data_IF_753084536864
#
_entry.id   IF_753084536864
#
_cell.length_a   1.000
_cell.length_b   1.000
_cell.length_c   1.000
_cell.angle_alpha   90.00
_cell.angle_beta   90.00
_cell.angle_gamma   90.00
#
_symmetry.space_group_name_H-M   'P 1'
#
loop_
_entity.id
_entity.type
_entity.pdbx_description
1 polymer ?
#
# COMPACT_ATOMS: atom_id res chain seq x y z
N UNK A 1 2.42 -2.24 -6.21
CA UNK A 1 1.91 -0.30 -6.68
C UNK A 1 1.63 0.52 -6.10
N UNK A 2 2.79 0.95 -4.94
CA UNK A 2 2.51 1.67 -4.13
C UNK A 2 3.11 3.42 -3.51
N UNK A 3 2.54 4.09 -3.70
CA UNK A 3 1.71 4.67 -3.28
C UNK A 3 0.61 5.64 -3.87
N UNK A 4 0.63 5.83 -4.37
CA UNK A 4 -0.10 7.56 -5.50
C UNK A 4 -1.19 6.93 -7.09
N UNK A 5 -0.38 6.08 -7.26
CA UNK A 5 -0.50 4.99 -8.37
C UNK A 5 -2.16 4.63 -8.38
N UNK A 6 -2.19 3.61 -7.20
CA UNK A 6 -3.46 3.19 -6.41
C UNK A 6 -4.15 4.03 -5.92
N UNK A 7 -3.64 5.10 -5.35
CA UNK A 7 -4.81 5.91 -4.76
C UNK A 7 -5.71 6.49 -5.91
N UNK A 8 -5.29 6.92 -7.04
CA UNK A 8 -5.10 7.66 -8.40
C UNK A 8 -6.39 6.55 -8.93
N UNK A 9 -6.23 5.42 -8.73
CA UNK A 9 -7.33 4.36 -9.18
C UNK A 9 -8.50 3.90 -8.65
N UNK A 10 -8.31 4.27 -7.01
CA UNK A 10 -9.34 4.61 -6.33
C UNK A 10 -10.26 5.51 -6.17
N UNK A 11 -9.89 6.48 -7.13
CA UNK A 11 -10.52 7.97 -7.61
C UNK A 11 -11.73 7.20 -8.79
N UNK A 12 -11.22 6.67 -9.90
CA UNK A 12 -11.91 6.12 -10.70
C UNK A 12 -12.52 4.73 -10.49
N UNK A 13 -12.71 4.26 -9.59
CA UNK A 13 -13.13 3.22 -8.70
C UNK A 13 -14.37 3.85 -8.14
N UNK A 14 -14.27 4.44 -7.10
CA UNK A 14 -14.85 4.92 -6.38
C UNK A 14 -15.92 6.65 -6.86
N UNK A 15 -15.68 6.76 -7.99
CA UNK A 15 -15.81 7.88 -8.61
C UNK A 15 -16.07 9.27 -8.57
N UNK A 16 -14.91 9.40 -7.86
CA UNK A 16 -14.30 11.28 -7.64
C UNK A 16 -13.56 11.59 -8.11
N UNK A 17 -13.61 12.91 -7.95
CA UNK A 17 -12.28 13.41 -8.32
C UNK A 17 -11.34 14.09 -7.12
N UNK A 18 -9.88 13.40 -7.09
CA UNK A 18 -9.01 13.65 -5.92
C UNK A 18 -8.56 14.98 -6.16
N UNK A 19 -8.05 15.52 -4.94
CA UNK A 19 -7.35 16.58 -4.97
C UNK A 19 -5.96 17.18 -5.60
N UNK A 20 -5.13 17.57 -6.53
CA UNK A 20 -4.30 17.63 -7.66
C UNK A 20 -3.26 17.10 -6.64
N UNK A 21 -3.27 18.00 -5.79
CA UNK A 21 -1.91 17.77 -4.83
C UNK A 21 -1.72 16.42 -4.39
N UNK A 22 -2.94 15.58 -4.11
CA UNK A 22 -2.52 14.36 -3.61
C UNK A 22 -2.17 13.38 -5.13
N UNK A 23 -2.17 13.85 -6.11
CA UNK A 23 -2.48 13.08 -7.50
C UNK A 23 -0.93 13.23 -7.31
N UNK A 24 -0.01 14.23 -7.64
CA UNK A 24 0.84 14.23 -8.55
C UNK A 24 2.69 13.19 -8.04
N UNK A 25 2.91 11.67 -8.97
CA UNK A 25 4.22 11.74 -8.74
C UNK A 25 4.27 10.67 -9.87
N UNK A 26 5.58 10.71 -10.16
CA UNK A 26 6.23 9.58 -11.03
C UNK A 26 6.60 8.20 -10.43
N UNK A 27 5.53 7.36 -9.45
CA UNK A 27 6.22 6.22 -8.92
C UNK A 27 5.43 4.74 -9.53
N UNK A 28 5.72 4.30 -9.87
CA UNK A 28 5.05 2.60 -9.89
C UNK A 28 5.52 1.17 -8.61
N UNK A 29 4.78 0.94 -8.11
CA UNK A 29 5.61 -0.07 -7.37
C UNK A 29 4.83 -1.47 -7.96
N UNK A 30 5.92 -2.57 -8.30
CA UNK A 30 5.07 -4.09 -8.35
C UNK A 30 5.16 -5.04 -7.53
N UNK A 31 4.27 -5.60 -6.76
CA UNK A 31 3.86 -6.23 -5.96
C UNK A 31 3.76 -7.43 -5.54
N UNK A 32 4.17 -8.94 -5.14
CA UNK A 32 3.96 -10.07 -5.46
C UNK A 32 3.84 -10.39 -4.29
N UNK A 33 3.50 -11.36 -3.58
CA UNK A 33 3.38 -12.56 -2.22
C UNK A 33 4.54 -13.31 -2.80
N UNK A 34 5.63 -13.49 -2.37
CA UNK A 34 6.70 -14.28 -1.87
C UNK A 34 6.18 -15.93 -2.33
N UNK A 35 5.15 -16.21 -1.56
CA UNK A 35 4.40 -18.09 -1.94
C UNK A 35 3.98 -18.01 -3.01
N UNK A 36 3.50 -16.97 -4.10
CA UNK A 36 2.93 -17.07 -5.00
C UNK A 36 3.77 -17.01 -5.84
N UNK A 37 5.19 -16.53 -5.92
CA UNK A 37 6.41 -16.57 -7.00
C UNK A 37 6.85 -17.76 -6.61
N UNK A 38 6.61 -18.18 -5.88
CA UNK A 38 7.61 -19.56 -5.81
C UNK A 38 6.24 -20.47 -6.28
N UNK A 39 5.44 -20.52 -5.86
CA UNK A 39 4.32 -21.64 -6.51
C UNK A 39 3.40 -21.80 -7.92
N UNK A 40 3.33 -20.60 -8.67
CA UNK A 40 3.32 -20.27 -9.89
C UNK A 40 4.48 -20.50 -11.02
N UNK A 41 4.08 -21.10 -11.71
CA UNK A 41 4.80 -21.22 -13.17
C UNK A 41 5.24 -20.10 -13.97
N UNK A 42 4.46 -18.93 -13.85
CA UNK A 42 4.34 -18.10 -14.46
C UNK A 42 5.63 -16.51 -13.72
N UNK A 43 6.23 -16.44 -14.88
CA UNK A 43 7.84 -16.11 -14.89
C UNK A 43 7.84 -15.09 -16.38
N UNK A 44 8.40 -14.09 -15.51
CA UNK A 44 9.04 -12.89 -16.84
C UNK A 44 10.38 -13.63 -17.21
N UNK A 45 10.57 -13.94 -18.53
CA UNK A 45 10.96 -14.23 -19.30
C UNK A 45 12.91 -14.15 -19.35
N UNK A 46 13.23 -12.51 -19.30
CA UNK A 46 14.26 -11.82 -18.75
C UNK A 46 13.89 -11.08 -17.75
N UNK A 47 15.44 -10.44 -16.81
CA UNK A 47 15.55 -10.14 -16.17
C UNK A 47 14.56 -8.98 -15.55
N UNK A 48 14.18 -8.02 -14.64
CA UNK A 48 13.35 -7.22 -15.15
C UNK A 48 13.92 -5.78 -15.61
N UNK A 49 14.50 -5.59 -15.41
CA UNK A 49 15.78 -4.68 -15.31
C UNK A 49 15.79 -4.14 -17.06
N UNK A 50 15.76 -5.47 -17.54
CA UNK A 50 15.52 -5.97 -19.51
C UNK A 50 14.81 -4.85 -19.69
N UNK A 51 12.69 -5.61 -19.02
CA UNK A 51 11.71 -5.51 -19.84
C UNK A 51 11.95 -4.47 -19.33
N UNK A 52 12.27 -3.18 -18.40
CA UNK A 52 11.85 -1.84 -17.90
C UNK A 52 12.85 -1.32 -19.21
N UNK A 53 13.75 -1.52 -19.45
CA UNK A 53 15.32 -0.78 -20.50
C UNK A 53 14.18 -1.00 -22.07
N UNK A 54 13.40 -2.29 -22.43
CA UNK A 54 12.45 -2.51 -23.67
C UNK A 54 11.62 -1.26 -23.50
N UNK A 55 11.15 -0.48 -22.58
CA UNK A 55 10.10 0.52 -22.73
C UNK A 55 11.28 1.91 -22.60
N UNK A 56 12.64 1.72 -21.81
CA UNK A 56 12.88 3.21 -22.20
C UNK A 56 14.47 2.20 -21.88
N UNK A 57 15.14 3.22 -22.61
CA UNK A 57 16.44 2.49 -22.29
C UNK A 57 17.30 2.92 -21.49
N UNK A 58 17.20 4.33 -20.86
CA UNK A 58 17.71 5.25 -19.14
C UNK A 58 17.60 4.54 -18.01
N UNK A 59 16.18 3.77 -18.35
CA UNK A 59 15.95 2.72 -17.25
C UNK A 59 17.30 2.35 -16.24
N UNK A 60 17.74 2.56 -15.09
CA UNK A 60 18.79 1.71 -14.14
C UNK A 60 18.33 1.59 -12.96
N UNK A 61 18.71 0.52 -12.18
CA UNK A 61 18.88 0.29 -10.60
C UNK A 61 19.35 1.41 -9.95
N UNK A 62 18.22 1.68 -8.63
CA UNK A 62 18.56 2.73 -7.45
C UNK A 62 19.34 1.99 -6.61
N UNK A 63 20.74 2.19 -6.21
CA UNK A 63 21.62 1.82 -5.30
C UNK A 63 21.33 2.07 -3.99
N UNK A 64 21.34 1.03 -3.39
CA UNK A 64 21.36 0.93 -1.83
C UNK A 64 22.90 0.88 -1.20
N UNK A 65 22.92 1.97 -0.15
CA UNK A 65 24.06 1.73 0.95
C UNK A 65 24.19 0.52 1.72
N UNK A 66 23.48 -0.12 2.08
CA UNK A 66 23.00 -1.09 2.75
C UNK A 66 23.14 -2.49 2.05
N UNK A 67 23.07 -2.42 0.83
CA UNK A 67 22.40 -3.57 0.03
C UNK A 67 23.60 -3.48 -1.14
N UNK A 68 24.68 -3.33 -1.74
CA UNK A 68 25.30 -2.74 -2.96
C UNK A 68 24.85 -3.95 -4.26
N UNK A 69 24.36 -5.07 -4.31
CA UNK A 69 24.08 -6.41 -4.78
C UNK A 69 22.90 -6.54 -4.90
N UNK A 70 21.92 -5.34 -4.50
CA UNK A 70 20.42 -6.09 -4.30
C UNK A 70 19.18 -4.96 -4.87
N UNK A 71 18.99 -5.18 -6.06
CA UNK A 71 18.40 -4.04 -6.93
C UNK A 71 16.63 -4.25 -6.60
N UNK A 72 15.95 -3.44 -5.86
CA UNK A 72 14.29 -4.20 -4.95
C UNK A 72 13.81 -2.34 -5.71
N UNK A 73 14.75 -1.03 -6.59
CA UNK A 73 14.02 -0.08 -7.20
C UNK A 73 14.71 0.22 -8.35
N UNK A 74 14.08 0.80 -9.30
CA UNK A 74 14.70 1.07 -10.65
C UNK A 74 14.52 2.41 -10.92
N UNK A 75 14.71 3.16 -11.63
CA UNK A 75 13.92 4.91 -11.96
C UNK A 75 15.01 5.06 -13.13
N UNK A 76 14.21 6.21 -13.63
CA UNK A 76 14.87 6.95 -15.26
C UNK A 76 15.29 8.54 -15.01
N UNK A 77 15.82 8.84 -15.99
CA UNK A 77 15.39 10.34 -15.92
C UNK A 77 13.62 11.46 -15.90
N UNK A 78 13.96 12.24 -15.14
CA UNK A 78 12.48 12.80 -14.94
C UNK A 78 11.97 12.24 -13.96
N UNK A 79 12.53 11.80 -13.33
CA UNK A 79 11.91 11.12 -11.63
C UNK A 79 11.34 10.29 -11.61
N UNK A 80 11.00 9.29 -12.89
CA UNK A 80 10.08 7.72 -12.78
C UNK A 80 10.57 7.10 -12.10
N UNK A 81 10.19 6.30 -11.03
CA UNK A 81 10.73 5.43 -10.42
C UNK A 81 9.66 3.89 -10.16
N UNK A 82 10.68 3.08 -10.45
CA UNK A 82 9.42 1.18 -10.16
C UNK A 82 10.17 0.83 -9.01
N UNK A 83 9.24 0.71 -7.63
CA UNK A 83 9.39 0.05 -6.45
C UNK A 83 9.27 -1.48 -6.86
N UNK A 84 10.24 -2.74 -6.16
CA UNK A 84 9.57 -4.04 -6.28
C UNK A 84 9.49 -4.72 -4.54
N UNK A 85 8.46 -4.70 -4.77
CA UNK A 85 8.10 -5.49 -3.36
C UNK A 85 7.39 -6.54 -2.73
N UNK A 86 7.59 -6.99 -1.16
CA UNK A 86 6.87 -8.53 -1.45
C UNK A 86 6.74 -8.31 0.23
N UNK A 87 5.42 -9.05 0.72
CA UNK A 87 5.06 -9.83 1.73
C UNK A 87 6.15 -9.55 3.05
N UNK A 88 6.25 -8.77 3.95
CA UNK A 88 7.09 -9.40 4.85
C UNK A 88 6.69 -10.49 5.79
N UNK A 89 7.29 -11.71 6.07
CA UNK A 89 6.90 -13.12 6.34
C UNK A 89 7.71 -12.98 8.31
N UNK A 90 6.87 -13.19 9.07
CA UNK A 90 7.31 -13.21 10.21
C UNK A 90 7.97 -11.62 10.98
N UNK A 91 9.00 -11.96 12.21
CA UNK A 91 9.38 -10.76 12.84
C UNK A 91 10.38 -10.17 12.50
N UNK A 92 10.38 -8.87 11.96
CA UNK A 92 11.36 -7.96 11.25
C UNK A 92 12.26 -8.84 10.60
N UNK A 93 11.66 -8.94 9.13
CA UNK A 93 12.96 -9.35 8.17
C UNK A 93 12.41 -7.97 7.51
N UNK A 94 13.51 -7.09 7.11
CA UNK A 94 13.50 -5.64 6.59
C UNK A 94 14.48 -6.49 5.70
N UNK A 95 15.27 -7.28 5.43
CA UNK A 95 15.87 -7.82 4.56
C UNK A 95 15.41 -8.23 2.77
N UNK A 96 15.72 -7.35 1.96
CA UNK A 96 15.38 -7.72 0.48
C UNK A 96 15.01 -9.69 0.51
N UNK A 97 14.31 -9.98 -0.56
CA UNK A 97 14.29 -11.07 -1.10
C UNK A 97 13.80 -11.12 -2.40
N UNK A 98 14.50 -12.16 -2.94
CA UNK A 98 14.55 -12.38 -4.56
C UNK A 98 13.35 -12.98 -4.79
N UNK A 99 12.52 -12.70 -5.54
CA UNK A 99 11.48 -12.93 -6.52
C UNK A 99 11.90 -13.87 -7.68
N UNK A 100 11.90 -14.73 -7.80
CA UNK A 100 12.04 -15.95 -9.05
C UNK A 100 11.55 -15.47 -10.41
N UNK A 101 9.98 -15.39 -9.71
CA UNK A 101 8.70 -15.02 -10.75
C UNK A 101 9.15 -13.83 -11.36
N UNK A 102 10.37 -12.77 -10.88
CA UNK A 102 10.33 -11.19 -11.62
C UNK A 102 11.70 -11.22 -11.62
N UNK A 103 12.81 -11.84 -11.29
CA UNK A 103 13.83 -11.96 -11.81
C UNK A 103 14.56 -10.90 -11.34
N UNK A 104 14.18 -10.39 -10.01
CA UNK A 104 14.38 -8.94 -9.23
C UNK A 104 14.12 -9.35 -8.00
N UNK A 105 15.05 -8.65 -7.53
CA UNK A 105 14.97 -8.65 -5.85
C UNK A 105 13.58 -7.38 -5.46
N UNK A 106 12.98 -7.80 -4.10
CA UNK A 106 12.00 -7.07 -3.40
C UNK A 106 12.25 -6.50 -2.58
N UNK A 107 11.79 -5.45 -1.64
CA UNK A 107 11.81 -5.14 -0.49
C UNK A 107 10.82 -5.12 -0.03
N UNK A 108 10.92 -6.15 1.16
CA UNK A 108 9.93 -6.75 2.31
C UNK A 108 9.30 -5.91 3.04
N UNK A 109 8.11 -5.25 2.52
CA UNK A 109 6.92 -4.31 2.86
C UNK A 109 6.16 -4.94 3.90
N UNK A 110 5.85 -4.05 5.28
CA UNK A 110 5.19 -4.46 6.32
C UNK A 110 3.56 -4.32 6.10
N UNK A 111 2.81 -5.26 6.12
CA UNK A 111 0.94 -5.33 6.23
C UNK A 111 0.88 -5.32 4.83
N UNK A 112 1.86 -5.41 3.97
CA UNK A 112 1.38 -6.04 2.31
C UNK A 112 0.73 -6.59 2.00
N UNK A 113 0.53 -7.54 2.96
CA UNK A 113 0.15 -9.42 2.67
C UNK A 113 -1.71 -8.55 3.16
N UNK A 114 -1.61 -7.64 4.42
CA UNK A 114 -3.07 -7.24 4.00
C UNK A 114 -3.80 -6.40 2.92
N UNK A 115 -2.73 -5.74 2.24
CA UNK A 115 -3.36 -4.89 0.56
C UNK A 115 -3.43 -6.40 -0.14
N UNK A 116 -2.81 -7.41 -0.40
CA UNK A 116 -3.00 -8.10 -1.37
C UNK A 116 -4.18 -9.85 -1.70
N UNK A 117 -4.77 -9.75 -0.19
CA UNK A 117 -5.38 -10.26 -0.34
C UNK A 117 -6.79 -10.60 -0.85
N UNK A 118 -7.34 -9.13 -0.90
CA UNK A 118 -8.72 -8.98 -1.37
C UNK A 118 -8.46 -7.91 -2.62
N UNK A 119 -7.39 -8.01 -3.74
CA UNK A 119 -7.35 -7.31 -4.87
C UNK A 119 -8.82 -7.01 -5.46
N UNK A 120 -8.88 -5.53 -6.35
CA UNK A 120 -9.96 -5.25 -7.08
C UNK A 120 -9.43 -5.01 -8.41
N UNK A 121 -9.95 -5.74 -9.64
CA UNK A 121 -9.80 -5.29 -10.77
C UNK A 121 -9.76 -4.00 -11.19
N UNK A 122 -9.24 -2.79 -11.55
CA UNK A 122 -9.59 -1.82 -12.37
C UNK A 122 -8.52 -1.56 -13.48
N UNK A 123 -9.64 -1.04 -14.76
CA UNK A 123 -8.79 -0.68 -15.32
C UNK A 123 -7.89 0.70 -15.68
N UNK A 124 -6.66 0.70 -15.63
CA UNK A 124 -5.95 1.84 -15.85
C UNK A 124 -5.82 2.22 -17.43
N UNK A 125 -6.13 3.31 -17.44
CA UNK A 125 -5.83 4.41 -18.41
C UNK A 125 -4.77 4.53 -19.13
N UNK A 126 -4.67 3.74 -20.17
CA UNK A 126 -3.62 4.48 -20.62
C UNK A 126 -3.90 4.40 -22.22
N UNK A 127 -3.25 4.71 -23.28
CA UNK A 127 -4.05 4.33 -25.03
C UNK A 127 -3.94 3.04 -25.22
N UNK A 128 -4.13 2.16 -24.37
CA UNK A 128 -4.84 1.01 -24.99
C UNK A 128 -5.17 0.36 -23.80
N UNK A 129 -5.61 0.51 -22.40
CA UNK A 129 -5.96 0.21 -21.49
C UNK A 129 -5.40 -0.59 -20.96
N UNK A 130 -5.24 -1.17 -19.77
CA UNK A 130 -4.66 -2.03 -18.55
C UNK A 130 -5.22 -2.68 -17.59
N UNK A 131 -6.29 -3.90 -17.57
CA UNK A 131 -6.79 -4.10 -16.42
C UNK A 131 -5.32 -4.48 -15.41
N UNK A 132 -5.62 -4.27 -14.05
CA UNK A 132 -4.59 -3.89 -13.10
C UNK A 132 -5.47 -4.50 -11.56
N UNK A 133 -4.56 -5.32 -10.95
CA UNK A 133 -5.11 -5.62 -9.67
C UNK A 133 -4.84 -4.60 -8.71
N UNK A 134 -5.89 -3.88 -7.61
CA UNK A 134 -5.28 -3.34 -6.76
C UNK A 134 -6.24 -3.31 -5.57
N UNK A 135 -5.71 -2.73 -4.46
CA UNK A 135 -6.20 -3.03 -3.38
C UNK A 135 -7.59 -2.47 -3.14
N UNK A 136 -8.57 -2.81 -2.29
CA UNK A 136 -9.71 -2.22 -2.38
C UNK A 136 -9.39 -0.90 -1.75
N UNK A 137 -10.53 0.08 -1.88
CA UNK A 137 -10.13 1.34 -1.27
C UNK A 137 -10.49 1.40 0.28
N UNK A 138 -11.08 0.34 0.43
CA UNK A 138 -11.57 0.60 2.45
C UNK A 138 -10.38 0.15 3.43
N UNK A 139 -9.58 -1.30 2.43
CA UNK A 139 -8.10 -1.61 2.83
C UNK A 139 -7.26 -0.69 2.81
N UNK A 140 -7.21 0.35 1.58
CA UNK A 140 -6.05 1.17 1.50
C UNK A 140 -5.60 1.94 2.56
N UNK A 141 -7.14 2.32 2.78
CA UNK A 141 -7.53 3.42 3.68
C UNK A 141 -6.89 3.02 5.19
N UNK A 142 -7.54 1.96 5.68
CA UNK A 142 -6.62 0.96 6.80
C UNK A 142 -5.25 1.03 7.08
N UNK A 143 -4.65 0.63 5.49
CA UNK A 143 -3.38 0.43 5.55
C UNK A 143 -2.68 1.80 5.62
N UNK A 144 -3.28 2.58 5.02
CA UNK A 144 -2.54 4.00 4.69
C UNK A 144 -2.27 4.39 7.00
N UNK A 145 -3.16 3.95 6.96
CA UNK A 145 -3.26 4.85 8.80
C UNK A 145 -2.32 4.22 9.56
N UNK A 146 -2.09 2.69 9.20
CA UNK A 146 -0.69 1.98 9.95
C UNK A 146 -0.08 1.97 9.69
N UNK A 147 0.52 2.78 8.40
CA UNK A 147 1.84 2.79 7.70
C UNK A 147 2.40 4.15 8.23
N UNK A 148 1.48 5.38 7.99
CA UNK A 148 1.62 6.36 8.40
C UNK A 148 2.37 6.84 10.23
N UNK A 149 2.09 5.41 10.76
CA UNK A 149 2.40 5.15 12.29
C UNK A 149 3.88 5.01 12.30
N UNK A 150 4.05 3.84 11.11
CA UNK A 150 5.48 3.61 11.38
C UNK A 150 6.57 4.42 10.94
N UNK A 151 6.50 5.26 9.66
CA UNK A 151 6.76 6.03 9.14
C UNK A 151 7.59 7.31 10.38
N UNK A 152 6.68 7.86 10.95
CA UNK A 152 6.93 8.14 12.65
C UNK A 152 8.21 7.17 13.63
N UNK A 153 7.59 5.98 13.86
CA UNK A 153 8.42 5.64 14.76
C UNK A 153 9.66 5.36 13.92
N UNK A 154 10.12 4.59 12.76
CA UNK A 154 11.15 5.00 12.17
C UNK A 154 12.16 6.21 11.77
N UNK A 155 11.81 7.44 12.08
CA UNK A 155 12.22 8.85 11.76
C UNK A 155 12.11 9.11 10.40
N UNK A 156 11.22 8.23 9.95
CA UNK A 156 11.22 8.50 8.17
C UNK A 156 10.29 9.73 8.42
N UNK A 157 10.53 10.64 6.82
CA UNK A 157 9.90 11.99 6.58
C UNK A 157 8.61 12.37 7.39
N UNK A 158 8.04 13.08 8.21
CA UNK A 158 7.10 13.47 8.97
C UNK A 158 6.11 13.46 7.29
N UNK A 159 6.54 14.30 6.54
CA UNK A 159 6.01 14.60 5.54
C UNK A 159 4.86 14.00 5.14
N UNK A 160 6.04 12.49 4.73
CA UNK A 160 5.21 11.40 3.88
C UNK A 160 4.02 11.06 4.79
N UNK A 161 4.29 10.74 6.07
CA UNK A 161 3.19 10.32 7.26
C UNK A 161 2.33 11.23 7.00
N UNK A 162 1.85 12.53 7.28
CA UNK A 162 0.58 13.78 7.44
C UNK A 162 0.45 13.59 5.57
N UNK A 163 1.25 12.71 4.28
CA UNK A 163 0.22 12.59 3.29
C UNK A 163 -0.24 11.05 3.60
N UNK A 164 0.18 10.19 3.94
CA UNK A 164 -0.42 8.85 4.23
C UNK A 164 -2.27 9.39 5.38
N UNK A 165 -1.72 9.85 6.13
CA UNK A 165 -3.01 10.49 7.07
C UNK A 165 -4.09 10.94 6.19
N UNK A 166 -3.78 12.23 4.92
CA UNK A 166 -4.60 12.64 4.05
C UNK A 166 -5.27 11.88 3.37
N UNK A 167 -4.40 10.98 2.48
CA UNK A 167 -4.50 10.06 1.93
C UNK A 167 -5.82 9.03 2.41
N UNK A 168 -5.67 8.64 3.09
CA UNK A 168 -6.71 7.81 4.62
C UNK A 168 -7.67 8.29 4.78
N UNK A 169 -8.06 9.77 5.01
CA UNK A 169 -8.91 10.52 5.26
C UNK A 169 -9.71 10.61 4.14
N UNK A 170 -9.22 10.91 2.86
CA UNK A 170 -9.72 11.29 1.62
C UNK A 170 -10.86 10.16 1.10
N UNK A 171 -10.28 8.38 1.40
CA UNK A 171 -10.86 7.53 1.13
C UNK A 171 -11.69 7.32 2.09
N UNK A 172 -11.70 7.48 3.71
CA UNK A 172 -12.50 6.93 4.72
C UNK A 172 -13.88 7.63 3.82
N UNK A 173 -13.74 9.25 3.77
CA UNK A 173 -14.96 9.98 3.41
C UNK A 173 -15.63 9.65 2.20
N UNK A 174 -14.53 9.77 1.44
CA UNK A 174 -15.63 9.06 0.11
C UNK A 174 -16.21 7.53 0.51
N UNK A 175 -15.57 6.35 1.39
CA UNK A 175 -16.45 5.77 1.61
C UNK A 175 -17.47 5.92 1.95
N UNK A 176 -17.64 6.92 2.96
CA UNK A 176 -18.89 7.06 3.78
C UNK A 176 -19.71 7.53 3.21
N UNK A 177 -19.18 8.51 2.34
CA UNK A 177 -20.73 9.46 1.34
C UNK A 177 -21.00 8.28 0.54
N UNK A 178 -20.13 7.49 -0.11
CA UNK A 178 -21.07 6.27 -0.82
C UNK A 178 -21.65 5.19 -0.60
N UNK A 179 -21.88 5.58 0.76
CA UNK A 179 -22.77 4.57 1.32
C UNK A 179 -22.00 3.14 1.63
N UNK A 180 -20.74 3.03 1.52
CA UNK A 180 -19.77 1.78 1.66
C UNK A 180 -19.08 1.93 2.96
N UNK A 181 -19.75 2.40 3.92
CA UNK A 181 -19.50 2.49 5.39
C UNK A 181 -19.11 0.86 6.20
N UNK A 182 -20.39 -0.33 5.50
CA UNK A 182 -19.47 -1.76 5.74
C UNK A 182 -18.73 -2.13 5.26
N UNK A 183 -18.24 -1.75 4.14
CA UNK A 183 -17.24 -2.32 3.65
C UNK A 183 -15.31 -1.99 4.61
N UNK A 184 -15.57 -0.64 4.52
CA UNK A 184 -14.73 0.15 5.64
C UNK A 184 -14.55 -0.61 7.30
N UNK A 185 -16.27 -0.67 7.71
CA UNK A 185 -16.21 -1.66 8.71
C UNK A 185 -15.49 -2.87 9.10
N UNK A 186 -16.02 -4.11 8.02
CA UNK A 186 -15.55 -5.34 7.66
C UNK A 186 -14.15 -5.03 7.48
N UNK A 187 -13.17 -4.16 6.81
CA UNK A 187 -12.14 -3.81 6.63
C UNK A 187 -11.36 -3.81 7.66
N UNK A 188 -11.62 -2.95 8.76
CA UNK A 188 -11.15 -2.40 10.44
C UNK A 188 -11.36 -3.73 10.92
N UNK A 189 -12.38 -4.25 10.90
CA UNK A 189 -12.74 -5.41 11.45
C UNK A 189 -11.31 -6.76 11.52
N UNK A 190 -11.43 -6.94 10.45
CA UNK A 190 -10.34 -7.92 9.64
C UNK A 190 -8.94 -7.08 10.24
N UNK A 191 -8.24 -5.77 10.11
CA UNK A 191 -7.33 -5.62 10.65
C UNK A 191 -7.23 -5.45 11.94
N UNK A 192 -8.57 -5.28 12.72
CA UNK A 192 -7.57 -5.65 14.39
C UNK A 192 -7.80 -6.58 14.76
N UNK A 193 -8.79 -7.45 13.96
CA UNK A 193 -8.17 -9.20 14.48
C UNK A 193 -6.66 -9.53 13.91
N UNK A 194 -6.02 -8.89 14.06
CA UNK A 194 -4.40 -9.21 13.28
C UNK A 194 -3.75 -9.10 14.70
N UNK A 195 -4.24 -8.74 15.88
CA UNK A 195 -3.61 -8.66 16.98
C UNK A 195 -3.35 -7.20 17.62
N UNK A 196 -2.52 -6.93 18.46
CA UNK A 196 -2.77 -5.91 19.40
C UNK A 196 -2.18 -4.72 19.28
N UNK A 197 -1.02 -5.21 18.40
CA UNK A 197 -0.47 -4.08 17.70
C UNK A 197 -0.87 -3.34 16.39
N UNK A 198 -1.63 -4.60 15.94
CA UNK A 198 -2.68 -3.66 14.41
C UNK A 198 -3.83 -2.51 15.31
N UNK A 199 -4.54 -3.21 16.40
CA UNK A 199 -5.16 -2.11 17.02
C UNK A 199 -4.37 -0.83 17.70
N UNK A 200 -3.53 -0.74 18.45
CA UNK A 200 -2.58 0.62 18.74
C UNK A 200 -2.22 1.09 17.51
N UNK A 201 -1.88 0.53 16.58
CA UNK A 201 -1.39 1.63 15.09
C UNK A 201 -2.86 1.82 14.49
N UNK A 202 -3.80 1.35 14.64
CA UNK A 202 -5.08 1.72 14.09
C UNK A 202 -5.74 3.23 15.04
N UNK A 203 -5.66 3.05 16.26
CA UNK A 203 -5.93 4.27 17.32
C UNK A 203 -4.89 5.04 16.92
N UNK A 204 -3.41 5.06 17.28
CA UNK A 204 -2.66 6.31 17.07
C UNK A 204 -2.87 6.68 15.63
N UNK A 205 -3.67 5.60 14.25
CA UNK A 205 -3.41 6.59 13.05
C UNK A 205 -4.68 7.40 13.26
N UNK A 206 -5.72 6.79 13.83
CA UNK A 206 -6.65 7.24 13.93
C UNK A 206 -7.09 8.92 14.61
N UNK A 207 -5.83 9.15 16.04
CA UNK A 207 -5.75 10.22 16.40
C UNK A 207 -5.76 11.23 15.70
N UNK A 208 -4.78 11.18 14.31
CA UNK A 208 -4.43 12.09 13.51
C UNK A 208 -5.59 12.12 12.05
N UNK A 209 -6.57 11.80 11.79
CA UNK A 209 -7.62 12.42 11.30
C UNK A 209 -8.06 13.57 11.96
N UNK A 210 -8.53 14.53 10.36
CA UNK A 210 -9.39 15.54 10.56
C UNK A 210 -10.99 14.88 11.67
N UNK A 211 -11.05 15.99 12.54
CA UNK A 211 -12.45 15.75 13.83
C UNK A 211 -13.66 15.45 12.72
N UNK A 212 -13.61 15.58 11.29
CA UNK A 212 -15.41 15.18 10.60
C UNK A 212 -15.65 13.98 10.30
N UNK A 213 -14.11 13.35 10.41
CA UNK A 213 -13.86 11.62 9.95
C UNK A 213 -14.24 10.84 11.44
N UNK A 214 -12.70 11.34 12.20
CA UNK A 214 -12.16 10.43 13.30
C UNK A 214 -13.19 10.08 13.98
N UNK A 215 -14.45 10.83 14.65
CA UNK A 215 -15.60 10.19 15.71
C UNK A 215 -16.26 8.88 14.46
N UNK A 216 -16.63 8.83 13.19
CA UNK A 216 -17.06 7.86 12.52
C UNK A 216 -16.32 6.79 12.59
N UNK A 217 -15.30 6.67 12.54
CA UNK A 217 -13.57 5.75 12.30
C UNK A 217 -13.89 4.89 13.27
N UNK A 218 -13.06 6.35 14.22
CA UNK A 218 -12.97 5.74 15.96
C UNK A 218 -14.75 4.87 16.81
N UNK A 219 -15.68 5.08 15.96
CA UNK A 219 -16.75 4.21 16.36
C UNK A 219 -16.75 2.63 15.78
N UNK A 220 -16.39 3.15 14.62
CA UNK A 220 -16.23 1.51 13.99
C UNK A 220 -15.41 0.47 14.29
N UNK A 221 -14.12 1.75 14.38
CA UNK A 221 -13.41 0.58 15.54
C UNK A 221 -13.33 -0.04 17.09
N UNK A 222 -14.26 0.58 17.84
CA UNK A 222 -14.64 0.29 18.77
C UNK A 222 -16.06 -0.80 18.67
N UNK A 223 -16.71 -0.39 17.49
CA UNK A 223 -17.74 -1.67 17.15
C UNK A 223 -16.98 -3.10 16.94
N UNK A 224 -16.00 -3.04 15.99
CA UNK A 224 -14.71 -3.68 15.58
C UNK A 224 -14.63 -4.55 16.81
N UNK A 225 -13.65 -3.82 17.65
CA UNK A 225 -13.50 -4.41 18.85
C UNK A 225 -14.04 -4.07 20.21
N UNK A 226 -15.28 -4.08 20.23
CA UNK A 226 -15.72 -3.64 21.72
C UNK A 226 -14.29 -4.44 22.96
N UNK A 227 -13.79 -3.58 23.60
CA UNK A 227 -12.40 -4.25 24.20
C UNK A 227 -13.09 -4.60 25.44
N UNK A 228 -12.55 -5.85 26.00
CA UNK A 228 -12.95 -6.55 27.33
C UNK A 228 -13.01 -5.97 27.93
N UNK A 229 -14.15 -5.09 28.73
CA UNK A 229 -15.07 -4.51 29.96
C UNK A 229 -15.12 -5.82 30.15
N UNK A 230 -13.91 -6.44 31.45
CA UNK A 230 -13.96 -7.77 32.27
C UNK A 230 -12.31 -8.20 31.90
N UNK A 231 -11.63 -8.11 32.83
CA UNK A 231 -10.59 -8.77 33.58
C UNK A 231 -10.44 -8.02 35.06
N UNK A 232 -11.46 -8.68 36.12
CA UNK A 232 -10.76 -8.30 37.48
C UNK A 232 -9.79 -8.16 37.92
#
# INVERSE_FOLDING_TARGET
MLELSRFRLNAGLLGVKLPGAAIRTGDIDLAQDYGISVALNESITAPLIDVLKSVDAEFRPVPSLAAPNVDTAYTRPGGFRVDVLTTNRGANRDAPVNLPSLKSDAAAFRFLDYLLRETIEVAALSRYGTLVNVPAPERYAVHKLIVSTMRKDSGESAAKADKDIAQSGMLIDTLILKRRSADLHDAIVEAAARGPNWRKRLKTGAERLGNEHKDKFVEMLSTAYPGNAKTD
#
